data_IF_700324325242
#
_entry.id   IF_700324325242
#
_cell.length_a   1.000
_cell.length_b   1.000
_cell.length_c   1.000
_cell.angle_alpha   90.00
_cell.angle_beta   90.00
_cell.angle_gamma   90.00
#
_symmetry.space_group_name_H-M   'P 1'
#
loop_
_entity.id
_entity.type
_entity.pdbx_description
1 polymer ?
#
# COMPACT_ATOMS: atom_id res chain seq x y z
N UNK A 1 -7.79 -11.44 13.20
CA UNK A 1 -7.73 -10.84 14.85
C UNK A 1 -7.22 -12.74 15.10
N UNK A 2 -8.02 -13.66 14.63
CA UNK A 2 -8.20 -14.70 15.14
C UNK A 2 -6.65 -15.19 14.83
N UNK A 3 -6.59 -15.54 13.71
CA UNK A 3 -5.18 -16.03 13.12
C UNK A 3 -3.59 -15.43 13.97
N UNK A 4 -3.57 -14.06 14.65
CA UNK A 4 -2.66 -13.19 15.15
C UNK A 4 -2.57 -13.66 16.31
N UNK A 5 -3.36 -14.45 17.23
CA UNK A 5 -3.99 -14.74 18.63
C UNK A 5 -3.23 -16.30 18.82
N UNK A 6 -3.25 -16.77 17.47
CA UNK A 6 -3.44 -18.50 17.25
C UNK A 6 -1.27 -18.58 16.82
N UNK A 7 -1.14 -17.73 16.13
CA UNK A 7 0.30 -17.75 15.90
C UNK A 7 1.17 -16.65 16.91
N UNK A 8 1.08 -16.02 17.54
CA UNK A 8 1.75 -15.51 18.69
C UNK A 8 2.46 -16.43 19.95
N UNK A 9 1.91 -17.70 20.19
CA UNK A 9 2.86 -18.51 21.08
C UNK A 9 4.02 -19.05 20.35
N UNK A 10 3.93 -19.39 19.07
CA UNK A 10 4.49 -19.88 17.73
C UNK A 10 6.06 -18.76 17.34
N UNK A 11 5.62 -17.17 17.53
CA UNK A 11 6.61 -16.08 17.48
C UNK A 11 6.82 -15.87 18.57
N UNK A 12 6.76 -16.15 19.53
CA UNK A 12 6.98 -15.63 21.17
C UNK A 12 8.19 -16.63 21.26
N UNK A 13 8.14 -17.44 20.72
CA UNK A 13 9.26 -18.73 21.03
C UNK A 13 9.93 -18.51 20.16
N UNK A 14 10.05 -18.67 18.72
CA UNK A 14 11.03 -18.48 17.65
C UNK A 14 11.35 -17.70 17.08
N UNK A 15 10.72 -16.09 17.31
CA UNK A 15 11.24 -14.91 16.46
C UNK A 15 11.83 -14.36 18.06
N UNK A 16 11.30 -13.93 19.14
CA UNK A 16 11.44 -13.03 19.93
C UNK A 16 12.72 -13.95 20.76
N UNK A 17 13.15 -15.32 21.19
CA UNK A 17 14.39 -15.41 21.75
C UNK A 17 15.28 -15.71 20.48
N UNK A 18 15.26 -15.39 19.27
CA UNK A 18 15.83 -15.55 18.86
C UNK A 18 17.20 -14.48 17.96
N UNK A 19 18.59 -14.56 17.61
CA UNK A 19 19.06 -13.13 17.01
C UNK A 19 18.75 -12.14 16.71
N UNK A 20 18.76 -11.04 16.97
CA UNK A 20 18.14 -10.04 15.95
C UNK A 20 18.44 -10.02 14.15
N UNK A 21 17.85 -10.69 13.83
CA UNK A 21 17.87 -11.15 11.87
C UNK A 21 16.86 -10.35 11.48
N UNK A 22 17.08 -10.17 9.79
CA UNK A 22 16.54 -8.99 8.84
C UNK A 22 15.09 -9.62 8.78
N UNK A 23 14.89 -10.94 9.03
CA UNK A 23 13.22 -11.50 9.32
C UNK A 23 11.93 -11.37 10.08
N UNK A 24 12.89 -10.79 11.61
CA UNK A 24 12.49 -10.35 12.08
C UNK A 24 11.69 -8.95 12.20
N UNK A 25 12.71 -7.92 11.58
CA UNK A 25 12.49 -6.94 11.24
C UNK A 25 11.57 -7.06 10.18
N UNK A 26 11.49 -7.84 9.30
CA UNK A 26 10.25 -7.58 7.95
C UNK A 26 8.78 -7.91 8.93
N UNK A 27 8.76 -8.97 9.72
CA UNK A 27 7.89 -9.35 10.47
C UNK A 27 6.96 -8.34 11.34
N UNK A 28 8.02 -7.53 11.94
CA UNK A 28 7.56 -6.72 12.64
C UNK A 28 6.87 -5.15 11.65
N UNK A 29 7.28 -5.06 10.58
CA UNK A 29 6.47 -3.91 9.57
C UNK A 29 5.53 -4.32 9.28
N UNK A 30 5.38 -5.95 8.62
CA UNK A 30 4.28 -6.44 7.87
C UNK A 30 3.18 -6.09 8.71
N UNK A 31 3.41 -6.39 10.36
CA UNK A 31 2.34 -6.52 11.40
C UNK A 31 1.63 -5.47 11.78
N UNK A 32 3.02 -3.86 12.19
CA UNK A 32 2.39 -2.90 12.21
C UNK A 32 2.01 -1.65 11.26
N UNK A 33 2.28 -1.97 10.52
CA UNK A 33 2.36 -0.79 9.00
C UNK A 33 1.00 -0.89 8.70
N UNK A 34 0.27 -2.01 8.95
CA UNK A 34 -0.97 -2.01 8.07
C UNK A 34 -2.19 -1.48 9.27
N UNK A 35 -1.92 -1.34 10.18
CA UNK A 35 -2.76 -0.92 11.46
C UNK A 35 -1.94 0.69 11.78
N UNK A 36 -1.13 1.18 11.16
CA UNK A 36 -0.57 2.38 11.54
C UNK A 36 -1.59 3.24 10.07
N UNK A 37 -1.27 2.63 8.85
CA UNK A 37 -1.91 3.17 7.79
C UNK A 37 -3.57 3.60 8.04
N UNK A 38 -3.80 2.03 8.81
CA UNK A 38 -5.47 2.42 8.64
C UNK A 38 -6.18 3.62 9.84
N UNK A 39 -5.32 3.62 11.14
CA UNK A 39 -5.59 5.00 11.81
C UNK A 39 -5.28 5.84 11.06
N UNK A 40 -4.06 6.15 10.50
CA UNK A 40 -4.10 7.33 9.58
C UNK A 40 -5.10 7.81 8.89
N UNK A 41 -5.57 6.61 7.88
CA UNK A 41 -6.41 6.88 6.94
C UNK A 41 -7.86 7.20 7.84
N UNK A 42 -8.28 6.84 9.04
CA UNK A 42 -9.56 7.25 9.77
C UNK A 42 -8.95 8.65 10.70
N UNK A 43 -8.59 8.84 10.93
CA UNK A 43 -8.11 10.19 11.27
C UNK A 43 -8.07 11.21 10.55
N UNK A 44 -7.74 11.28 9.12
CA UNK A 44 -7.84 12.01 8.37
C UNK A 44 -9.20 12.37 7.56
N UNK A 45 -10.22 11.19 7.77
CA UNK A 45 -11.27 11.37 7.48
C UNK A 45 -12.55 11.97 8.46
N UNK A 46 -11.98 12.07 9.87
CA UNK A 46 -12.27 13.16 10.49
C UNK A 46 -12.40 14.69 10.81
N UNK A 47 -10.76 14.50 10.06
CA UNK A 47 -10.67 16.13 10.32
C UNK A 47 -11.28 17.01 9.25
N UNK A 48 -11.43 17.82 9.64
CA UNK A 48 -11.71 19.12 8.47
C UNK A 48 -11.14 20.24 7.90
N UNK A 49 -10.85 20.02 6.87
CA UNK A 49 -9.51 20.68 5.87
C UNK A 49 -8.32 21.51 6.26
N UNK A 50 -8.04 21.83 7.15
CA UNK A 50 -6.64 22.73 7.31
C UNK A 50 -5.24 22.67 6.95
N UNK A 51 -5.30 20.87 6.93
CA UNK A 51 -4.10 20.72 6.51
C UNK A 51 -3.98 20.10 5.08
N UNK A 52 -4.86 20.00 3.99
CA UNK A 52 -4.78 19.41 2.80
C UNK A 52 -3.82 18.53 2.15
N UNK A 53 -2.58 18.86 2.03
CA UNK A 53 -1.18 18.98 1.34
C UNK A 53 -0.58 17.62 2.16
N UNK A 54 -0.47 17.73 3.66
CA UNK A 54 0.24 16.96 4.79
C UNK A 54 -0.85 16.11 4.86
N UNK A 55 -2.10 15.79 4.84
CA UNK A 55 -2.92 14.79 4.63
C UNK A 55 -2.80 14.27 3.83
N UNK A 56 -2.78 14.60 2.32
CA UNK A 56 -2.78 13.67 0.91
C UNK A 56 -1.10 13.39 0.88
N UNK A 57 0.31 14.18 1.34
CA UNK A 57 1.05 13.14 1.33
C UNK A 57 1.61 12.26 2.55
N UNK A 58 0.60 12.40 4.06
CA UNK A 58 0.74 10.90 4.43
C UNK A 58 -0.02 9.77 4.36
N UNK A 59 -0.76 10.19 3.73
CA UNK A 59 -2.34 8.98 2.97
C UNK A 59 -1.24 8.24 1.82
N UNK A 60 -0.30 8.59 0.82
CA UNK A 60 0.03 8.57 0.15
C UNK A 60 1.78 7.64 0.27
N UNK A 61 2.51 7.94 1.49
CA UNK A 61 3.01 7.48 1.84
C UNK A 61 3.32 6.52 2.67
N UNK A 62 2.96 6.53 3.60
CA UNK A 62 2.76 5.31 4.70
C UNK A 62 2.54 4.18 4.32
N UNK A 63 1.47 3.57 3.50
CA UNK A 63 1.31 2.96 2.85
C UNK A 63 2.79 2.16 2.31
N UNK A 64 3.50 2.93 1.39
CA UNK A 64 4.61 2.01 0.53
C UNK A 64 5.68 1.21 1.39
N UNK A 65 6.01 1.62 2.52
CA UNK A 65 6.84 0.37 3.46
C UNK A 65 6.31 -0.78 4.02
N UNK A 66 4.80 -0.99 3.11
CA UNK A 66 3.96 -1.74 3.82
C UNK A 66 4.02 -3.19 2.78
N UNK A 67 3.87 -2.30 1.49
CA UNK A 67 3.99 -2.99 0.04
C UNK A 67 5.31 -3.84 0.04
N UNK A 68 6.36 -2.63 0.01
CA UNK A 68 7.88 -2.93 0.61
C UNK A 68 8.19 -4.51 1.20
N UNK A 69 7.50 -4.49 2.38
CA UNK A 69 7.80 -5.03 3.40
C UNK A 69 7.22 -6.90 2.89
N UNK A 70 5.95 -6.99 2.02
CA UNK A 70 5.59 -7.82 1.56
C UNK A 70 6.10 -8.48 0.24
N UNK A 71 6.85 -7.92 -0.51
CA UNK A 71 7.67 -8.11 -1.19
C UNK A 71 8.83 -8.71 -1.01
N UNK A 72 9.48 -7.98 -0.07
CA UNK A 72 10.88 -8.74 0.42
C UNK A 72 10.65 -9.59 1.36
N UNK A 73 9.57 -10.78 2.04
CA UNK A 73 9.54 -11.83 1.96
C UNK A 73 8.85 -12.50 1.20
N UNK A 74 8.44 -12.31 -0.18
CA UNK A 74 7.72 -13.27 -1.54
C UNK A 74 9.44 -13.32 -1.82
N UNK A 75 10.19 -12.79 -2.03
CA UNK A 75 11.68 -13.16 -2.38
C UNK A 75 12.31 -13.34 -1.67
N UNK A 76 12.05 -13.72 -0.22
CA UNK A 76 13.30 -14.15 1.03
C UNK A 76 12.81 -15.89 0.82
N UNK A 77 11.18 -15.92 0.38
CA UNK A 77 10.92 -17.09 0.03
C UNK A 77 11.34 -18.02 -1.25
N UNK A 78 11.51 -17.51 -2.25
CA UNK A 78 12.03 -17.97 -3.83
C UNK A 78 13.17 -18.18 -3.61
N UNK A 79 14.07 -17.24 -2.98
CA UNK A 79 15.90 -17.28 -2.59
C UNK A 79 16.00 -18.77 -1.99
N UNK A 80 15.39 -18.76 -0.91
CA UNK A 80 14.93 -20.27 0.25
C UNK A 80 15.49 -21.17 -0.85
N UNK A 81 14.32 -21.65 -1.68
CA UNK A 81 13.91 -22.48 -2.60
C UNK A 81 15.05 -22.74 -3.51
N UNK A 82 15.26 -21.51 -3.88
CA UNK A 82 16.98 -22.37 -5.00
C UNK A 82 18.22 -22.25 -4.65
N UNK A 83 18.30 -23.53 -3.43
CA UNK A 83 18.64 -23.59 -2.87
C UNK A 83 20.07 -22.34 -2.13
N UNK A 84 20.01 -20.96 -2.33
CA UNK A 84 20.60 -19.67 -1.97
C UNK A 84 21.54 -19.15 -2.85
N UNK A 85 21.48 -19.88 -4.28
CA UNK A 85 22.09 -19.26 -5.40
C UNK A 85 22.07 -17.78 -4.86
N UNK A 86 23.78 -17.14 -5.04
CA UNK A 86 23.82 -16.20 -5.00
C UNK A 86 23.92 -15.02 -6.29
N UNK A 87 23.72 -15.95 -7.32
CA UNK A 87 23.57 -15.16 -8.46
C UNK A 87 21.98 -14.45 -8.64
N UNK A 88 21.04 -15.77 -8.47
CA UNK A 88 19.31 -15.43 -8.78
C UNK A 88 19.03 -14.33 -7.17
N UNK A 89 19.65 -14.41 -6.06
CA UNK A 89 19.48 -13.51 -4.82
C UNK A 89 19.71 -12.40 -5.32
N UNK A 90 21.34 -12.04 -6.28
CA UNK A 90 21.47 -10.48 -6.51
C UNK A 90 20.88 -10.02 -7.60
N UNK A 91 19.63 -10.96 -8.20
CA UNK A 91 19.09 -10.77 -9.50
C UNK A 91 17.71 -10.12 -8.96
N UNK A 92 17.57 -11.28 -8.04
CA UNK A 92 15.93 -10.68 -7.56
C UNK A 92 15.82 -9.49 -6.21
N UNK A 93 16.95 -9.14 -6.16
CA UNK A 93 17.55 -7.81 -5.46
C UNK A 93 17.86 -6.44 -5.80
N UNK A 94 18.25 -6.71 -7.12
CA UNK A 94 17.84 -5.66 -8.46
C UNK A 94 16.64 -5.41 -8.78
N UNK A 95 15.97 -6.53 -9.06
CA UNK A 95 14.29 -6.00 -10.01
C UNK A 95 13.53 -5.45 -8.49
N UNK A 96 14.02 -5.95 -7.35
CA UNK A 96 13.44 -5.50 -5.87
C UNK A 96 13.76 -3.71 -5.70
N UNK A 97 15.05 -3.71 -5.70
CA UNK A 97 15.13 -1.95 -6.20
C UNK A 97 14.95 -0.78 -7.16
N UNK A 98 14.87 -1.65 -8.16
CA UNK A 98 14.04 -0.70 -9.56
C UNK A 98 12.81 -0.83 -9.03
N UNK A 99 11.84 -1.63 -8.63
CA UNK A 99 10.70 -2.04 -8.43
C UNK A 99 10.19 -0.74 -7.53
N UNK A 100 10.62 -0.16 -6.61
CA UNK A 100 10.88 0.21 -5.33
C UNK A 100 10.59 1.39 -5.60
N UNK A 101 12.16 1.88 -6.37
CA UNK A 101 12.40 3.43 -7.09
C UNK A 101 11.42 3.85 -7.87
N UNK A 102 10.59 3.28 -8.65
CA UNK A 102 9.68 3.25 -9.78
C UNK A 102 8.69 3.89 -8.52
N UNK A 103 8.59 2.78 -7.64
CA UNK A 103 7.17 3.66 -7.41
C UNK A 103 7.50 4.72 -6.34
N UNK A 104 8.93 5.04 -6.01
CA UNK A 104 8.31 6.63 -4.72
C UNK A 104 8.46 7.35 -5.84
N UNK A 105 9.13 7.40 -7.16
CA UNK A 105 9.45 8.43 -8.17
C UNK A 105 7.41 8.53 -8.77
N UNK A 106 6.89 7.74 -9.04
CA UNK A 106 5.40 7.61 -9.32
C UNK A 106 4.70 8.74 -8.09
N UNK A 107 4.78 7.98 -7.35
CA UNK A 107 4.19 9.05 -6.31
C UNK A 107 4.43 10.36 -5.81
N UNK A 108 5.83 10.41 -6.19
CA UNK A 108 6.08 12.11 -6.27
C UNK A 108 5.36 12.67 -7.45
N UNK A 109 5.43 12.08 -8.31
CA UNK A 109 5.13 12.74 -9.73
C UNK A 109 3.01 12.74 -9.33
N UNK A 110 2.36 11.93 -8.85
CA UNK A 110 0.82 11.46 -8.54
C UNK A 110 0.46 12.69 -7.36
N UNK A 111 1.35 13.02 -6.72
CA UNK A 111 0.99 14.11 -5.73
C UNK A 111 1.16 15.43 -6.45
N UNK A 112 1.59 15.46 -7.41
CA UNK A 112 1.98 16.97 -7.95
C UNK A 112 0.65 16.73 -9.25
N UNK A 113 0.26 15.99 -9.87
CA UNK A 113 -1.23 15.47 -10.50
C UNK A 113 -2.16 15.44 -9.98
N UNK A 114 -2.93 15.27 -8.60
CA UNK A 114 -3.58 15.52 -8.01
C UNK A 114 -4.44 17.19 -7.51
N UNK A 115 -4.96 17.39 -8.25
CA UNK A 115 -6.20 18.05 -8.26
C UNK A 115 -7.24 18.31 -7.43
N UNK A 116 -7.37 18.80 -6.41
CA UNK A 116 -8.77 19.02 -5.97
C UNK A 116 -10.20 19.79 -6.38
N UNK A 117 -10.98 19.64 -6.47
CA UNK A 117 -11.99 20.74 -7.14
C UNK A 117 -13.20 20.72 -5.84
N UNK A 118 -13.21 22.05 -5.11
CA UNK A 118 -14.28 21.77 -4.43
C UNK A 118 -15.47 21.90 -5.25
N UNK A 119 -16.55 20.77 -4.74
CA UNK A 119 -18.14 21.22 -5.93
C UNK A 119 -19.40 21.74 -5.39
N UNK A 120 -18.41 23.44 -5.43
CA UNK A 120 -19.57 24.49 -4.55
C UNK A 120 -20.39 24.59 -6.24
N UNK A 121 -20.37 24.24 -7.38
CA UNK A 121 -21.27 24.60 -8.65
C UNK A 121 -22.32 23.23 -9.09
N UNK A 122 -22.33 22.13 -8.39
CA UNK A 122 -23.16 20.83 -8.93
C UNK A 122 -24.22 20.87 -7.96
N UNK A 123 -24.67 21.64 -6.96
CA UNK A 123 -25.87 21.70 -6.00
C UNK A 123 -27.02 22.01 -6.60
N UNK A 124 -27.02 23.11 -8.09
CA UNK A 124 -27.75 23.43 -8.50
C UNK A 124 -28.38 22.70 -9.55
N UNK A 125 -27.53 21.78 -10.23
CA UNK A 125 -28.09 20.98 -10.85
C UNK A 125 -28.80 19.08 -9.97
N UNK A 126 -28.19 19.27 -9.10
CA UNK A 126 -29.19 18.31 -8.13
C UNK A 126 -29.95 18.56 -7.66
N UNK A 127 -30.50 19.92 -7.17
CA UNK A 127 -31.45 20.80 -6.53
C UNK A 127 -32.67 20.59 -7.50
N UNK A 128 -32.30 20.16 -8.83
CA UNK A 128 -33.54 20.03 -9.62
C UNK A 128 -33.83 18.63 -9.69
N UNK A 129 -32.98 17.62 -9.69
CA UNK A 129 -33.82 16.10 -9.94
C UNK A 129 -33.48 15.15 -8.46
N UNK A 130 -33.03 16.03 -7.36
CA UNK A 130 -33.11 15.09 -5.80
C UNK A 130 -34.76 15.17 -5.23
N UNK A 131 -35.77 15.32 -6.11
CA UNK A 131 -37.42 15.53 -5.28
C UNK A 131 -37.18 14.03 -5.49
N UNK A 132 -36.31 12.66 -5.54
CA UNK A 132 -37.23 11.56 -5.80
C UNK A 132 -35.94 11.30 -5.00
N UNK A 133 -36.32 10.24 -3.28
CA UNK A 133 -36.32 9.29 -3.30
C UNK A 133 -34.52 9.24 -2.18
N UNK A 134 -34.87 9.07 -1.02
CA UNK A 134 -33.79 8.33 -0.05
C UNK A 134 -32.20 8.79 0.41
N UNK A 135 -32.40 9.02 1.56
CA UNK A 135 -31.19 8.47 2.53
C UNK A 135 -30.42 9.99 2.85
N UNK A 136 -31.05 10.69 3.58
CA UNK A 136 -30.75 11.82 4.47
C UNK A 136 -29.18 11.83 5.37
N UNK A 137 -28.04 11.91 4.79
CA UNK A 137 -26.98 12.33 5.71
C UNK A 137 -26.86 13.28 5.87
N UNK A 138 -26.48 13.70 7.33
CA UNK A 138 -26.93 14.97 8.33
C UNK A 138 -26.25 16.02 7.97
N UNK A 139 -26.68 17.33 8.09
CA UNK A 139 -26.16 18.46 7.00
C UNK A 139 -25.09 18.86 8.28
N UNK A 140 -23.81 18.57 8.50
CA UNK A 140 -22.63 19.24 9.40
C UNK A 140 -21.66 19.46 8.35
N UNK A 141 -21.55 18.56 7.12
CA UNK A 141 -19.66 18.82 6.44
C UNK A 141 -19.54 19.57 5.96
N UNK A 142 -19.11 20.70 6.13
CA UNK A 142 -18.54 21.76 5.13
C UNK A 142 -18.33 21.19 3.76
N UNK A 143 -18.06 21.40 2.68
CA UNK A 143 -17.86 21.07 1.40
C UNK A 143 -17.00 20.48 1.27
N UNK A 144 -17.53 19.03 1.36
CA UNK A 144 -16.78 17.85 0.43
C UNK A 144 -15.93 18.07 -0.57
N UNK A 145 -14.96 18.18 -0.61
CA UNK A 145 -13.89 17.73 -1.93
C UNK A 145 -13.92 16.68 -2.41
N UNK A 146 -14.31 16.64 -3.77
CA UNK A 146 -14.18 14.91 -4.85
C UNK A 146 -13.04 15.31 -5.30
N UNK A 147 -12.34 13.89 -5.39
CA UNK A 147 -11.27 13.65 -5.91
C UNK A 147 -11.63 13.48 -7.95
N UNK A 148 -11.43 14.44 -8.35
CA UNK A 148 -12.20 14.35 -9.85
C UNK A 148 -11.63 13.97 -10.97
N UNK A 149 -9.90 14.24 -10.81
CA UNK A 149 -9.14 13.66 -11.42
C UNK A 149 -7.78 12.95 -11.14
N UNK A 150 -7.32 11.50 -11.29
CA UNK A 150 -7.14 10.57 -11.19
C UNK A 150 -5.80 10.16 -12.14
N UNK A 151 -4.57 10.72 -11.69
CA UNK A 151 -3.26 10.49 -13.25
C UNK A 151 -3.55 8.95 -13.71
N UNK A 152 -3.39 8.52 -14.69
CA UNK A 152 -3.08 7.30 -15.31
C UNK A 152 -1.74 6.43 -14.87
N UNK A 153 -0.94 7.49 -14.33
CA UNK A 153 0.68 6.70 -13.55
C UNK A 153 0.08 5.78 -12.78
N UNK A 154 -0.81 5.86 -11.68
CA UNK A 154 -1.15 4.73 -10.96
C UNK A 154 -1.24 3.68 -11.68
N UNK A 155 -1.36 3.30 -12.67
CA UNK A 155 -1.59 1.99 -13.64
C UNK A 155 0.20 1.65 -13.66
N UNK A 156 0.79 2.61 -13.41
CA UNK A 156 2.81 1.85 -13.66
C UNK A 156 2.94 0.71 -12.38
N UNK A 157 2.08 1.12 -11.42
CA UNK A 157 2.37 0.62 -10.06
C UNK A 157 1.65 -1.01 -10.46
N UNK A 158 0.70 -1.05 -10.67
CA UNK A 158 0.10 -2.16 -10.79
C UNK A 158 0.58 -2.99 -11.55
N UNK A 159 1.16 -2.29 -12.85
CA UNK A 159 1.59 -3.31 -13.79
C UNK A 159 2.90 -3.54 -13.95
N UNK A 160 3.72 -3.10 -12.55
CA UNK A 160 5.05 -3.23 -12.02
C UNK A 160 5.04 -4.27 -10.59
N UNK A 161 3.67 -4.29 -10.37
CA UNK A 161 3.45 -5.22 -9.33
C UNK A 161 2.72 -6.77 -9.78
N UNK A 162 2.20 -6.65 -11.05
CA UNK A 162 2.08 -7.79 -11.87
C UNK A 162 2.73 -8.41 -12.27
N UNK A 163 3.85 -7.56 -12.99
CA UNK A 163 5.18 -8.15 -13.39
C UNK A 163 6.18 -8.70 -12.50
N UNK A 164 6.07 -8.20 -11.10
CA UNK A 164 7.10 -8.23 -9.95
C UNK A 164 6.40 -10.01 -9.40
N UNK A 165 5.16 -10.10 -9.15
CA UNK A 165 4.45 -11.26 -8.58
C UNK A 165 4.59 -12.39 -9.66
N UNK A 166 4.54 -11.88 -10.89
CA UNK A 166 4.18 -12.93 -12.10
C UNK A 166 6.01 -13.61 -12.03
N UNK A 167 7.41 -12.78 -12.47
CA UNK A 167 8.38 -13.19 -11.97
C UNK A 167 9.00 -14.14 -10.88
N UNK A 168 8.27 -13.51 -9.74
CA UNK A 168 8.99 -14.47 -8.57
C UNK A 168 8.14 -15.78 -8.77
N UNK A 169 7.06 -16.19 -9.34
CA UNK A 169 6.19 -17.30 -9.83
C UNK A 169 6.90 -17.93 -10.24
N UNK A 170 7.06 -17.43 -11.93
CA UNK A 170 7.99 -18.15 -13.36
C UNK A 170 9.29 -18.49 -12.34
N UNK A 171 10.05 -17.94 -11.46
CA UNK A 171 11.12 -18.22 -10.78
C UNK A 171 10.82 -19.58 -10.09
N UNK A 172 9.78 -19.60 -9.46
CA UNK A 172 9.12 -20.92 -8.48
C UNK A 172 8.86 -22.25 -9.48
N UNK A 173 8.20 -22.20 -10.69
CA UNK A 173 8.43 -22.93 -11.52
C UNK A 173 9.52 -23.55 -12.42
N UNK A 174 10.27 -22.66 -12.68
CA UNK A 174 11.59 -23.06 -13.35
C UNK A 174 12.44 -24.12 -12.21
N UNK A 175 12.25 -24.07 -10.73
CA UNK A 175 13.11 -24.31 -9.72
C UNK A 175 12.17 -26.29 -9.65
N UNK A 176 10.66 -26.30 -10.25
CA UNK A 176 9.96 -27.48 -9.49
C UNK A 176 10.88 -28.36 -10.89
N UNK A 177 10.74 -27.82 -11.96
CA UNK A 177 11.16 -28.23 -13.16
C UNK A 177 12.72 -28.73 -13.29
N UNK A 178 13.66 -28.34 -12.55
CA UNK A 178 14.89 -28.66 -12.75
C UNK A 178 15.46 -29.59 -11.47
#
# INVERSE_FOLDING_TARGET
>A
IYDYILTLDLEVRFIWKSRWTYVRVLYHLVRYIPFITMTTTLVTDCESFSYYKLQNTLITYIPVPGISTARSILTLRTWAVWYRNRYLGLALTIFFIGSWASSLVNMGLVQKSLKCKCLRRLLLYIFFSFLFSVMALPPAFGGTCLLYDGSKNMIIDWVLLLVYDGGTVDACFFCQCA
#
